data_IF_276302357796
#
_entry.id   IF_276302357796
#
_cell.length_a   1.000
_cell.length_b   1.000
_cell.length_c   1.000
_cell.angle_alpha   90.00
_cell.angle_beta   90.00
_cell.angle_gamma   90.00
#
_symmetry.space_group_name_H-M   'P 1'
#
loop_
_entity.id
_entity.type
_entity.pdbx_description
1 polymer ?
#
# COMPACT_ATOMS: atom_id res chain seq x y z
N UNK A 1 -14.77 -44.69 70.35
CA UNK A 1 -16.18 -43.77 70.26
C UNK A 1 -15.92 -42.51 69.40
N UNK A 2 -16.78 -42.16 68.65
CA UNK A 2 -16.99 -41.04 67.71
C UNK A 2 -16.55 -40.05 68.45
N UNK A 3 -16.07 -38.45 67.61
CA UNK A 3 -17.20 -37.78 67.84
C UNK A 3 -16.73 -36.72 66.52
N UNK A 4 -17.08 -36.38 64.94
CA UNK A 4 -16.73 -35.71 63.89
C UNK A 4 -17.35 -34.22 64.07
N UNK A 5 -16.27 -33.37 63.91
CA UNK A 5 -16.80 -32.19 63.41
C UNK A 5 -15.47 -31.57 62.34
N UNK A 6 -16.07 -31.66 60.97
CA UNK A 6 -16.59 -30.78 60.59
C UNK A 6 -16.29 -29.21 60.75
N UNK A 7 -15.64 -28.39 59.81
CA UNK A 7 -16.11 -27.75 58.07
C UNK A 7 -15.21 -27.42 57.94
N UNK A 8 -15.07 -27.19 55.90
CA UNK A 8 -14.35 -26.55 55.06
C UNK A 8 -13.59 -25.33 55.48
N UNK A 9 -12.27 -25.49 54.59
CA UNK A 9 -12.30 -24.36 53.51
C UNK A 9 -11.62 -23.26 53.44
N UNK A 10 -10.62 -22.47 53.35
CA UNK A 10 -9.96 -22.00 52.15
C UNK A 10 -8.97 -21.62 52.17
N UNK A 11 -7.84 -22.15 51.28
CA UNK A 11 -6.64 -21.35 51.44
C UNK A 11 -6.50 -19.92 50.08
N UNK A 12 -5.59 -19.65 49.79
CA UNK A 12 -4.30 -18.97 50.20
C UNK A 12 -4.33 -17.60 49.56
N UNK A 13 -4.09 -16.51 50.20
CA UNK A 13 -3.68 -14.84 49.53
C UNK A 13 -1.94 -15.01 49.95
N UNK A 14 -1.48 -15.55 48.66
CA UNK A 14 -0.12 -15.51 48.29
C UNK A 14 0.05 -13.62 47.51
N UNK A 15 0.58 -12.76 47.96
CA UNK A 15 0.77 -11.85 47.05
C UNK A 15 1.97 -12.13 46.43
N UNK A 16 1.43 -12.62 44.70
CA UNK A 16 2.89 -12.39 43.79
C UNK A 16 2.51 -11.55 42.68
N UNK A 17 2.71 -10.27 42.49
CA UNK A 17 2.16 -9.53 41.25
C UNK A 17 3.62 -9.33 40.51
N UNK A 18 3.41 -10.58 39.11
CA UNK A 18 4.14 -10.72 38.18
C UNK A 18 3.90 -9.09 37.56
N UNK A 19 4.81 -8.22 37.47
CA UNK A 19 4.57 -7.35 35.91
C UNK A 19 5.31 -8.21 34.79
N UNK A 20 4.10 -8.78 34.31
CA UNK A 20 4.78 -9.01 32.89
C UNK A 20 4.56 -7.64 31.66
N UNK A 21 5.71 -7.16 32.18
CA UNK A 21 6.24 -5.84 30.92
C UNK A 21 6.14 -6.62 29.92
N UNK A 22 5.17 -7.08 28.71
CA UNK A 22 4.60 -6.99 27.39
C UNK A 22 5.58 -5.96 27.00
N UNK A 23 6.47 -5.83 26.14
CA UNK A 23 7.37 -4.52 25.62
C UNK A 23 6.78 -5.47 23.68
N UNK A 24 5.61 -4.46 23.54
CA UNK A 24 5.10 -4.68 22.22
C UNK A 24 6.16 -3.89 21.04
N UNK A 25 7.37 -3.64 20.78
CA UNK A 25 7.95 -3.33 20.12
C UNK A 25 7.07 -3.15 18.64
N UNK A 26 6.00 -2.35 18.60
CA UNK A 26 5.30 -2.25 17.61
C UNK A 26 6.19 -1.08 16.42
N UNK A 27 6.88 -2.07 15.57
CA UNK A 27 7.67 -1.76 14.19
C UNK A 27 6.31 -0.79 13.44
N UNK A 28 5.80 0.38 13.57
CA UNK A 28 4.97 1.42 13.42
C UNK A 28 5.93 1.84 11.97
N UNK A 29 6.28 0.73 11.27
CA UNK A 29 6.75 1.60 9.58
C UNK A 29 5.76 2.44 9.04
N UNK A 30 5.77 3.67 9.31
CA UNK A 30 4.78 4.00 8.74
C UNK A 30 5.48 4.28 7.03
N UNK A 31 4.55 3.47 6.34
CA UNK A 31 4.90 3.69 4.79
C UNK A 31 4.63 4.89 4.52
N UNK A 32 5.23 5.93 4.40
CA UNK A 32 4.66 6.94 3.56
C UNK A 32 4.50 6.65 2.35
N UNK A 33 2.90 6.42 2.16
CA UNK A 33 2.70 5.66 0.48
C UNK A 33 2.93 7.09 -0.03
N UNK A 34 3.69 6.96 -1.13
CA UNK A 34 4.31 7.80 -1.92
C UNK A 34 3.47 8.02 -3.40
N UNK A 35 2.11 6.92 -3.18
CA UNK A 35 1.12 6.96 -4.24
C UNK A 35 -0.04 7.00 -3.54
N UNK A 36 -0.98 7.27 -3.86
CA UNK A 36 -2.44 7.14 -4.12
C UNK A 36 -2.94 5.99 -4.99
N UNK A 37 -4.63 5.21 -4.11
CA UNK A 37 -4.96 4.36 -4.76
C UNK A 37 -4.71 2.81 -4.28
N UNK A 38 -4.57 2.03 -5.21
CA UNK A 38 -4.42 0.33 -4.67
C UNK A 38 -3.24 -0.58 -5.36
N UNK A 39 -3.02 -1.62 -5.51
CA UNK A 39 -2.60 -2.36 -6.17
C UNK A 39 -2.15 -2.53 -7.69
N UNK A 40 -3.86 -1.53 -8.27
CA UNK A 40 -3.48 -1.04 -9.40
C UNK A 40 -3.79 -2.40 -10.53
N UNK A 41 -4.90 -3.32 -10.22
CA UNK A 41 -5.40 -4.15 -10.92
C UNK A 41 -6.39 -4.13 -11.50
N UNK A 42 -7.14 -3.19 -11.47
CA UNK A 42 -8.79 -2.95 -11.34
C UNK A 42 -8.63 -1.27 -12.05
N UNK A 43 -9.24 -0.40 -12.63
CA UNK A 43 -9.45 0.93 -12.49
C UNK A 43 -10.13 1.42 -11.00
N UNK A 44 -10.27 0.61 -10.54
CA UNK A 44 -10.95 1.33 -9.10
C UNK A 44 -9.79 1.51 -7.71
N UNK A 45 -9.00 0.47 -7.98
CA UNK A 45 -7.65 0.21 -7.40
C UNK A 45 -6.20 1.01 -8.09
N UNK A 46 -6.72 1.73 -9.12
CA UNK A 46 -5.15 2.21 -10.05
C UNK A 46 -4.02 2.90 -9.58
N UNK A 47 -2.74 3.07 -9.48
CA UNK A 47 -1.84 3.33 -8.71
C UNK A 47 -2.48 5.02 -9.33
N UNK A 48 -1.51 5.63 -8.34
CA UNK A 48 -2.09 7.16 -8.99
C UNK A 48 -0.95 7.66 -8.13
N UNK A 49 -0.31 9.05 -8.79
CA UNK A 49 0.93 9.37 -8.17
C UNK A 49 0.42 10.96 -8.22
N UNK A 50 0.53 11.67 -6.78
CA UNK A 50 0.46 12.95 -6.56
C UNK A 50 1.38 13.63 -6.69
N UNK A 51 1.23 14.59 -7.12
CA UNK A 51 2.54 16.12 -7.26
C UNK A 51 3.09 15.36 -8.49
N UNK A 52 2.97 15.10 -9.73
CA UNK A 52 3.36 14.93 -11.09
C UNK A 52 3.86 16.07 -12.06
N UNK A 53 5.19 16.34 -11.89
CA UNK A 53 5.18 17.83 -12.87
C UNK A 53 4.63 17.78 -14.39
N UNK A 54 5.25 16.44 -14.80
CA UNK A 54 5.08 16.54 -15.97
C UNK A 54 4.85 15.09 -16.53
N UNK A 55 4.59 14.76 -17.66
CA UNK A 55 4.66 13.48 -18.75
C UNK A 55 6.15 12.67 -18.27
N UNK A 56 7.28 13.12 -18.26
CA UNK A 56 8.63 12.44 -18.43
C UNK A 56 8.84 12.14 -17.00
N UNK A 57 8.55 12.52 -15.62
CA UNK A 57 8.02 12.87 -14.12
C UNK A 57 7.40 11.20 -13.96
N UNK A 58 6.25 11.50 -14.51
CA UNK A 58 5.22 10.32 -14.49
C UNK A 58 5.46 9.11 -15.01
N UNK A 59 6.02 8.91 -16.08
CA UNK A 59 6.78 8.04 -16.87
C UNK A 59 7.30 7.12 -16.35
N UNK A 60 8.44 8.02 -15.42
CA UNK A 60 9.87 7.73 -14.49
C UNK A 60 9.12 6.88 -13.66
N UNK A 61 8.59 7.56 -12.80
CA UNK A 61 7.83 6.66 -11.46
C UNK A 61 7.05 5.95 -11.63
N UNK A 62 6.18 5.49 -12.82
CA UNK A 62 5.37 4.56 -13.06
C UNK A 62 6.53 2.92 -13.61
N UNK A 63 7.58 3.38 -14.30
CA UNK A 63 8.93 2.66 -14.44
C UNK A 63 9.59 1.84 -13.24
N UNK A 64 9.68 2.94 -12.38
CA UNK A 64 10.04 2.67 -10.78
C UNK A 64 9.08 2.15 -10.13
N UNK A 65 8.21 2.36 -10.23
CA UNK A 65 7.01 1.57 -9.14
C UNK A 65 6.64 0.17 -9.86
N UNK A 66 6.94 -0.38 -11.58
CA UNK A 66 6.66 -1.78 -11.75
C UNK A 66 8.28 -2.21 -11.36
N UNK A 67 9.02 -1.52 -11.43
CA UNK A 67 10.41 -2.09 -11.10
C UNK A 67 10.39 -2.91 -9.49
N UNK A 68 9.76 -2.10 -8.49
CA UNK A 68 9.61 -2.34 -7.42
C UNK A 68 8.76 -3.32 -7.01
N UNK A 69 7.36 -3.47 -7.90
CA UNK A 69 6.33 -4.45 -6.80
C UNK A 69 6.45 -5.25 -7.55
N UNK A 70 7.16 -5.44 -8.75
CA UNK A 70 7.11 -6.29 -9.78
C UNK A 70 8.24 -7.26 -10.84
N UNK A 71 9.27 -7.60 -9.40
CA UNK A 71 10.85 -7.34 -9.97
C UNK A 71 10.67 -8.90 -11.07
N UNK A 72 11.66 -8.71 -12.02
CA UNK A 72 11.54 -9.76 -12.85
C UNK A 72 10.44 -10.01 -14.15
N UNK A 73 9.53 -8.85 -14.11
CA UNK A 73 8.70 -8.90 -14.85
C UNK A 73 9.01 -8.29 -16.11
N UNK A 74 8.76 -8.01 -17.37
CA UNK A 74 8.97 -6.99 -18.42
C UNK A 74 7.72 -6.57 -19.41
N UNK A 75 7.66 -5.51 -19.65
CA UNK A 75 6.74 -4.69 -19.65
C UNK A 75 6.32 -5.22 -21.06
N UNK A 76 5.32 -5.90 -21.67
CA UNK A 76 4.70 -6.57 -22.94
C UNK A 76 3.83 -6.01 -23.38
N UNK A 77 3.05 -4.93 -23.39
CA UNK A 77 2.41 -3.45 -24.09
C UNK A 77 1.65 -2.23 -22.84
N UNK A 78 1.08 -1.39 -23.77
CA UNK A 78 1.05 -0.32 -23.24
C UNK A 78 -0.82 0.02 -24.33
N UNK A 79 -1.65 0.48 -23.19
CA UNK A 79 -2.89 1.35 -24.06
C UNK A 79 -3.57 1.95 -22.81
N UNK A 80 -3.58 3.13 -23.81
CA UNK A 80 -4.35 4.17 -23.09
C UNK A 80 -5.50 3.98 -22.77
N UNK A 81 -6.63 4.07 -21.57
CA UNK A 81 -7.98 3.93 -21.55
C UNK A 81 -8.90 5.14 -20.67
N UNK A 82 -9.63 5.71 -21.19
CA UNK A 82 -10.43 6.52 -20.74
C UNK A 82 -11.51 6.06 -20.38
N UNK A 83 -11.94 6.44 -18.73
CA UNK A 83 -12.96 5.87 -18.02
C UNK A 83 -13.42 6.87 -17.30
N UNK A 84 -14.97 7.59 -17.18
CA UNK A 84 -15.38 7.87 -16.35
C UNK A 84 -14.74 9.69 -15.92
N UNK A 85 -14.26 9.89 -17.18
CA UNK A 85 -13.51 11.44 -17.06
C UNK A 85 -12.05 11.57 -16.90
N UNK A 86 -11.61 10.31 -16.11
CA UNK A 86 -9.98 10.08 -16.03
C UNK A 86 -9.57 9.12 -17.41
N UNK A 87 -7.89 9.43 -17.08
CA UNK A 87 -7.33 9.03 -18.17
C UNK A 87 -6.33 8.19 -17.47
N UNK A 88 -6.02 6.51 -17.68
CA UNK A 88 -5.13 5.69 -17.09
C UNK A 88 -4.30 5.45 -17.83
N UNK A 89 -3.09 4.42 -17.91
CA UNK A 89 -2.39 3.94 -18.53
C UNK A 89 -2.38 2.34 -18.12
N UNK A 90 -3.00 1.51 -18.86
CA UNK A 90 -2.73 0.21 -18.55
C UNK A 90 -1.66 -1.07 -19.37
N UNK A 91 -0.75 -1.40 -18.00
CA UNK A 91 0.51 -1.91 -18.44
C UNK A 91 0.41 -3.17 -18.29
N UNK A 92 0.80 -4.15 -19.70
CA UNK A 92 0.91 -5.31 -19.63
C UNK A 92 2.30 -5.80 -19.33
N UNK A 93 2.06 -6.48 -17.89
CA UNK A 93 3.61 -7.38 -17.80
C UNK A 93 3.45 -8.30 -17.57
N UNK A 94 4.91 -9.01 -18.33
CA UNK A 94 4.95 -10.27 -18.31
C UNK A 94 5.92 -11.21 -17.75
N UNK A 95 5.85 -12.64 -17.23
CA UNK A 95 7.44 -13.26 -16.35
C UNK A 95 6.93 -14.62 -16.69
N UNK A 96 7.76 -15.26 -17.76
CA UNK A 96 7.38 -16.49 -18.17
C UNK A 96 6.31 -16.91 -18.74
N UNK A 97 5.35 -17.63 -18.07
CA UNK A 97 3.85 -17.95 -18.64
C UNK A 97 3.03 -16.87 -17.68
N UNK A 98 3.39 -16.23 -16.62
CA UNK A 98 2.80 -15.56 -16.25
C UNK A 98 2.16 -13.65 -16.50
N UNK A 99 1.10 -13.27 -16.74
CA UNK A 99 0.67 -12.08 -17.29
C UNK A 99 0.12 -11.41 -16.28
N UNK A 100 0.08 -10.10 -16.27
CA UNK A 100 -0.50 -9.50 -15.32
C UNK A 100 -0.71 -7.92 -15.91
N UNK A 101 -1.85 -7.74 -15.65
CA UNK A 101 -2.22 -6.01 -16.00
C UNK A 101 -1.99 -5.31 -14.64
N UNK A 102 -1.79 -3.63 -15.09
CA UNK A 102 -1.31 -2.59 -13.81
C UNK A 102 -2.03 -1.63 -15.02
N UNK A 103 -2.90 -0.76 -13.93
CA UNK A 103 -3.53 0.64 -14.22
C UNK A 103 -2.67 1.46 -13.38
N UNK A 104 -2.50 2.62 -14.01
CA UNK A 104 -2.27 3.42 -13.26
C UNK A 104 -3.22 4.97 -13.89
N UNK A 105 -3.57 5.88 -12.68
CA UNK A 105 -4.12 6.71 -12.91
C UNK A 105 -3.78 8.12 -13.33
N UNK A 106 -3.92 8.43 -15.03
CA UNK A 106 -2.47 9.41 -15.50
C UNK A 106 -3.42 10.76 -15.13
N UNK A 107 -4.49 11.15 -15.32
CA UNK A 107 -5.50 12.00 -15.90
C UNK A 107 -4.56 13.55 -15.52
N UNK A 108 -3.83 13.71 -14.12
CA UNK A 108 -3.35 15.04 -14.01
C UNK A 108 -2.02 15.56 -14.55
N UNK A 109 -1.59 14.88 -15.06
CA UNK A 109 -0.09 14.52 -16.04
C UNK A 109 -0.24 14.49 -17.40
N UNK A 110 -1.15 13.52 -18.07
CA UNK A 110 -1.54 12.83 -19.30
C UNK A 110 -1.30 14.35 -20.40
N UNK A 111 -0.54 14.59 -20.92
CA UNK A 111 -0.32 15.47 -22.01
C UNK A 111 0.37 16.85 -21.60
N UNK A 112 0.89 16.69 -20.17
CA UNK A 112 1.57 17.76 -20.05
C UNK A 112 2.85 17.26 -20.49
N UNK A 113 3.90 18.27 -21.43
CA UNK A 113 5.17 18.28 -21.93
C UNK A 113 5.71 19.69 -21.46
N UNK A 114 6.69 19.22 -20.22
CA UNK A 114 7.95 20.28 -20.26
C UNK A 114 7.04 21.27 -19.10
N UNK A 115 6.95 21.27 -17.67
CA UNK A 115 6.19 22.06 -16.99
C UNK A 115 7.03 22.15 -15.57
N UNK A 116 7.77 22.90 -15.44
CA UNK A 116 8.34 23.53 -14.35
C UNK A 116 7.02 24.01 -12.95
N UNK A 117 6.42 23.35 -13.05
CA UNK A 117 4.68 24.16 -12.36
C UNK A 117 4.35 22.68 -11.75
N UNK A 118 4.64 21.87 -10.58
CA UNK A 118 3.69 21.39 -10.07
C UNK A 118 2.25 21.87 -10.18
N UNK A 119 1.11 20.55 -10.24
CA UNK A 119 -0.35 21.22 -9.65
C UNK A 119 -0.76 21.50 -8.23
N UNK A 120 -1.61 22.93 -8.70
CA UNK A 120 -1.79 23.80 -7.88
C UNK A 120 -1.83 23.41 -6.27
N UNK A 121 -2.39 22.03 -6.28
CA UNK A 121 -2.87 21.24 -5.30
C UNK A 121 -1.32 20.71 -4.29
N UNK A 122 -0.57 21.15 -4.60
CA UNK A 122 0.67 20.45 -4.27
C UNK A 122 1.80 21.51 -3.61
N UNK A 123 1.39 23.12 -3.43
CA UNK A 123 1.87 23.71 -3.02
C UNK A 123 1.25 24.51 -1.26
N UNK A 124 0.84 23.54 -0.65
CA UNK A 124 0.46 23.45 0.53
C UNK A 124 1.26 22.98 1.71
#
# INVERSE_FOLDING_TARGET
>A
MLVLKRILFSGPRYLLALFFVVNISACATTASSEYAGGPGQTIADAVKFDCVADMYEGITREQDWVVRNYPGFRKAGQALVNQDGNVYDKIYLEKGRTKIVVYFEITEWFGVVESNVLPEHCHQ
#
